data_IF_340186899194
#
_entry.id   IF_340186899194
#
_cell.length_a   1.000
_cell.length_b   1.000
_cell.length_c   1.000
_cell.angle_alpha   90.00
_cell.angle_beta   90.00
_cell.angle_gamma   90.00
#
_symmetry.space_group_name_H-M   'P 1'
#
loop_
_entity.id
_entity.type
_entity.pdbx_description
1 polymer ?
#
# COMPACT_ATOMS: atom_id res chain seq x y z
N UNK A 1 6.97 -28.98 6.06
CA UNK A 1 8.01 -28.31 5.24
C UNK A 1 7.17 -26.30 5.18
N UNK A 2 7.63 -25.88 5.75
CA UNK A 2 6.97 -24.01 5.42
C UNK A 2 7.76 -23.63 4.35
N UNK A 3 6.68 -23.49 3.34
CA UNK A 3 7.06 -22.92 2.45
C UNK A 3 6.96 -21.14 2.24
N UNK A 4 8.14 -20.80 2.19
CA UNK A 4 8.21 -19.18 2.49
C UNK A 4 7.73 -18.60 1.05
N UNK A 5 6.65 -17.85 0.94
CA UNK A 5 5.96 -17.58 -0.60
C UNK A 5 6.72 -16.36 -0.20
N UNK A 6 7.31 -15.79 -0.53
CA UNK A 6 8.01 -14.25 -1.02
C UNK A 6 7.59 -13.53 -2.08
N UNK A 7 6.10 -12.70 -1.99
CA UNK A 7 5.62 -12.37 -2.95
C UNK A 7 6.62 -11.00 -3.07
N UNK A 8 7.00 -10.90 -4.32
CA UNK A 8 7.75 -9.82 -4.60
C UNK A 8 6.57 -8.61 -5.03
N UNK A 9 6.56 -7.39 -4.82
CA UNK A 9 5.41 -6.90 -5.73
C UNK A 9 5.62 -6.49 -7.05
N UNK A 10 5.35 -6.83 -7.81
CA UNK A 10 5.67 -6.65 -9.76
C UNK A 10 5.38 -4.67 -9.19
N UNK A 11 6.86 -4.40 -9.83
CA UNK A 11 7.19 -2.84 -9.61
C UNK A 11 6.09 -1.84 -10.96
N UNK A 12 5.63 -2.43 -11.22
CA UNK A 12 4.14 -2.29 -12.38
C UNK A 12 3.26 -1.64 -11.69
N UNK A 13 3.25 -2.69 -10.57
CA UNK A 13 1.62 -2.55 -10.06
C UNK A 13 1.77 -1.57 -9.40
N UNK A 14 2.47 -0.78 -8.42
CA UNK A 14 3.45 -0.45 -7.11
C UNK A 14 3.51 1.64 -8.29
N UNK A 15 3.46 1.39 -9.23
CA UNK A 15 3.81 2.87 -9.84
C UNK A 15 2.51 2.67 -10.51
N UNK A 16 1.90 1.91 -10.81
CA UNK A 16 -0.23 2.43 -11.41
C UNK A 16 -0.27 2.76 -9.99
N UNK A 17 -0.58 2.55 -8.99
CA UNK A 17 -1.21 2.72 -7.79
C UNK A 17 -0.94 3.79 -7.36
N UNK A 18 0.66 4.66 -7.28
CA UNK A 18 1.62 5.81 -6.72
C UNK A 18 0.94 6.90 -7.63
N UNK A 19 1.40 6.83 -9.37
CA UNK A 19 0.24 7.51 -9.88
C UNK A 19 -0.92 8.19 -9.60
N UNK A 20 -2.44 7.12 -9.52
CA UNK A 20 -3.30 7.43 -8.51
C UNK A 20 -3.17 8.32 -7.92
N UNK A 21 -2.37 7.49 -6.50
CA UNK A 21 -2.95 8.40 -5.35
C UNK A 21 -2.01 9.48 -5.76
N UNK A 22 -1.07 9.93 -6.45
CA UNK A 22 -0.54 11.60 -6.76
C UNK A 22 -1.79 12.55 -7.36
N UNK A 23 -2.73 11.63 -8.54
CA UNK A 23 -3.70 12.71 -8.75
C UNK A 23 -4.52 12.86 -7.49
N UNK A 24 -4.99 12.19 -6.94
CA UNK A 24 -5.91 12.14 -5.63
C UNK A 24 -5.52 12.85 -4.95
N UNK A 25 -4.15 13.26 -4.62
CA UNK A 25 -3.15 13.90 -3.61
C UNK A 25 -3.32 15.80 -4.44
N UNK A 26 -4.08 16.06 -5.28
CA UNK A 26 -3.70 17.21 -6.02
C UNK A 26 -4.76 18.08 -5.66
N UNK A 27 -3.90 19.08 -5.12
CA UNK A 27 -4.58 20.53 -4.67
C UNK A 27 -5.84 21.12 -6.02
N UNK A 28 -6.62 22.21 -5.60
CA UNK A 28 -7.42 22.26 -6.60
C UNK A 28 -6.74 23.37 -7.59
N UNK A 29 -5.35 23.65 -7.02
CA UNK A 29 -4.84 25.17 -7.89
C UNK A 29 -3.87 23.90 -9.22
N UNK A 30 -3.50 22.93 -8.66
CA UNK A 30 -2.94 21.83 -9.38
C UNK A 30 -3.62 21.14 -9.94
N UNK A 31 -5.27 20.86 -10.00
CA UNK A 31 -5.87 20.21 -10.88
C UNK A 31 -6.31 21.06 -11.86
N UNK A 32 -6.25 22.65 -11.26
CA UNK A 32 -6.33 23.42 -12.20
C UNK A 32 -5.22 23.13 -13.40
N UNK A 33 -4.23 23.54 -12.95
CA UNK A 33 -3.22 23.18 -14.01
C UNK A 33 -2.43 22.13 -14.73
N UNK A 34 -3.35 20.98 -13.83
CA UNK A 34 -3.38 20.05 -14.91
C UNK A 34 -4.15 19.93 -16.27
N UNK A 35 -5.19 20.29 -15.96
CA UNK A 35 -6.34 20.50 -17.29
C UNK A 35 -5.51 21.41 -18.06
N UNK A 36 -4.73 22.76 -18.10
CA UNK A 36 -4.45 23.41 -18.77
C UNK A 36 -2.39 22.96 -19.38
N UNK A 37 -2.07 22.27 -18.77
CA UNK A 37 -0.55 21.92 -18.88
C UNK A 37 -0.36 20.00 -19.21
N UNK A 38 0.02 19.81 -20.29
CA UNK A 38 0.38 18.23 -20.79
C UNK A 38 2.43 18.27 -20.32
N UNK A 39 2.63 19.06 -19.53
CA UNK A 39 3.62 18.64 -18.68
C UNK A 39 3.84 18.69 -17.25
N UNK A 40 2.42 18.74 -16.77
CA UNK A 40 2.13 18.35 -15.53
C UNK A 40 1.71 16.83 -15.36
N UNK A 41 0.38 16.47 -16.65
CA UNK A 41 0.56 15.24 -16.99
C UNK A 41 1.55 14.40 -17.44
N UNK A 42 2.60 14.58 -18.08
CA UNK A 42 3.39 14.00 -17.97
C UNK A 42 4.18 13.47 -16.94
N UNK A 43 4.14 15.00 -16.25
CA UNK A 43 4.96 14.14 -14.41
C UNK A 43 4.30 13.34 -13.98
N UNK A 44 3.38 12.85 -14.07
CA UNK A 44 2.33 11.81 -13.45
C UNK A 44 2.22 10.95 -13.69
N UNK A 45 2.32 11.23 -15.13
CA UNK A 45 2.14 9.58 -15.56
C UNK A 45 3.50 9.01 -15.73
N UNK A 46 4.71 9.85 -16.03
CA UNK A 46 5.82 9.20 -16.08
C UNK A 46 6.47 8.78 -14.68
N UNK A 47 5.56 8.73 -13.30
CA UNK A 47 5.73 7.65 -11.82
C UNK A 47 7.04 8.88 -10.87
N UNK A 48 6.61 10.28 -11.67
CA UNK A 48 7.70 11.36 -10.95
C UNK A 48 7.14 12.45 -9.81
N UNK A 49 7.46 12.42 -8.52
CA UNK A 49 7.00 13.35 -7.77
C UNK A 49 6.43 14.37 -8.60
N UNK A 50 5.39 15.34 -8.30
CA UNK A 50 4.91 16.45 -9.08
C UNK A 50 5.49 17.86 -8.12
N UNK A 51 5.14 17.73 -6.53
CA UNK A 51 5.90 18.57 -5.66
C UNK A 51 6.25 17.21 -4.07
N UNK A 52 6.98 17.47 -3.43
CA UNK A 52 7.32 17.39 -2.19
C UNK A 52 5.88 16.95 -1.11
N UNK A 53 5.14 17.86 -1.23
CA UNK A 53 3.48 18.06 -0.61
C UNK A 53 2.71 16.62 -1.09
N UNK A 54 2.61 17.06 -2.21
CA UNK A 54 1.56 15.96 -2.84
C UNK A 54 2.11 15.07 -2.79
N UNK A 55 3.61 14.46 -2.97
CA UNK A 55 4.27 12.69 -2.59
C UNK A 55 4.04 12.30 -1.37
N UNK A 56 4.05 13.24 -0.19
CA UNK A 56 3.83 13.06 1.33
C UNK A 56 2.46 12.77 1.44
N UNK A 57 1.33 13.64 0.57
CA UNK A 57 0.10 13.69 0.79
C UNK A 57 -0.70 11.87 0.07
N UNK A 58 0.51 11.54 -0.88
CA UNK A 58 -0.22 10.95 -2.38
C UNK A 58 0.10 9.58 -1.03
N UNK A 59 1.27 9.10 -0.33
CA UNK A 59 1.81 8.46 0.47
C UNK A 59 1.23 8.05 1.48
N UNK A 60 0.32 9.12 2.42
CA UNK A 60 -0.60 9.37 3.54
C UNK A 60 -1.52 8.31 3.21
N UNK A 61 -1.95 9.16 1.83
CA UNK A 61 -3.45 8.45 0.87
C UNK A 61 -3.55 6.81 1.53
N UNK A 62 -2.08 6.19 0.48
CA UNK A 62 -1.69 4.85 0.47
C UNK A 62 -1.70 3.84 1.70
N UNK A 63 -0.88 4.64 2.64
CA UNK A 63 -0.82 3.92 4.16
C UNK A 63 -2.56 4.22 4.32
N UNK A 64 -3.10 5.09 4.79
CA UNK A 64 -4.84 5.07 5.36
C UNK A 64 -5.45 3.81 4.60
N UNK A 65 -5.49 3.75 3.17
CA UNK A 65 -6.08 3.13 2.49
C UNK A 65 -5.51 1.30 3.22
N UNK A 66 -4.01 1.09 3.11
CA UNK A 66 -3.69 0.47 3.79
C UNK A 66 -3.92 -0.07 5.60
N UNK A 67 -4.11 1.10 6.05
CA UNK A 67 -4.17 0.34 7.35
C UNK A 67 -5.48 0.36 7.73
N UNK A 68 -6.44 0.87 7.18
CA UNK A 68 -7.75 0.50 6.84
C UNK A 68 -8.47 -0.77 6.35
N UNK A 69 -7.86 -1.33 5.39
CA UNK A 69 -7.78 -3.03 5.20
C UNK A 69 -7.06 -3.83 5.74
N UNK A 70 -6.43 -3.43 6.68
CA UNK A 70 -5.27 -4.08 7.77
C UNK A 70 -6.80 -4.14 9.00
N UNK A 71 -7.00 -3.30 9.54
CA UNK A 71 -7.93 -3.56 10.44
C UNK A 71 -9.19 -3.98 10.11
N UNK A 72 -9.97 -4.24 9.31
CA UNK A 72 -10.62 -5.10 8.98
C UNK A 72 -10.51 -6.54 9.28
N UNK A 73 -8.83 -7.15 9.55
CA UNK A 73 -8.06 -8.32 9.43
C UNK A 73 -8.04 -8.64 11.29
N UNK A 74 -8.24 -7.34 11.70
CA UNK A 74 -7.97 -7.23 13.59
C UNK A 74 -9.13 -8.51 13.84
N UNK A 75 -10.19 -8.36 13.83
CA UNK A 75 -11.05 -9.13 14.44
C UNK A 75 -10.92 -11.14 14.04
N UNK A 76 -10.87 -10.82 12.32
CA UNK A 76 -10.66 -11.85 11.31
C UNK A 76 -9.47 -12.87 12.23
N UNK A 77 -8.56 -12.44 12.05
CA UNK A 77 -7.43 -12.67 12.78
C UNK A 77 -7.14 -13.82 13.92
N UNK A 78 -7.32 -13.56 15.27
CA UNK A 78 -8.10 -14.03 16.75
C UNK A 78 -8.58 -14.84 16.63
N UNK A 79 -9.88 -14.84 15.72
CA UNK A 79 -11.09 -15.52 15.59
C UNK A 79 -10.30 -16.94 14.81
N UNK A 80 -9.92 -16.78 13.84
CA UNK A 80 -9.33 -18.30 12.84
C UNK A 80 -8.03 -18.65 13.58
N UNK A 81 -6.98 -17.57 14.41
CA UNK A 81 -6.20 -19.18 14.76
C UNK A 81 -6.39 -19.36 16.65
N UNK A 82 -7.87 -18.70 17.07
CA UNK A 82 -8.56 -19.83 17.76
C UNK A 82 -9.30 -21.15 17.46
N UNK A 83 -10.18 -20.96 15.75
CA UNK A 83 -10.29 -21.85 15.37
C UNK A 83 -9.38 -23.57 15.15
N UNK A 84 -8.04 -22.97 14.29
CA UNK A 84 -7.21 -23.77 14.26
C UNK A 84 -6.68 -24.67 15.35
N UNK A 85 -6.83 -24.18 16.44
CA UNK A 85 -6.36 -24.75 17.49
C UNK A 85 -7.33 -25.92 18.19
N UNK A 86 -8.70 -26.27 17.84
CA UNK A 86 -9.95 -26.87 18.05
C UNK A 86 -9.25 -28.00 16.93
N UNK A 87 -8.13 -29.34 16.60
CA UNK A 87 -7.59 -29.73 15.50
C UNK A 87 -8.69 -31.12 15.42
N UNK A 88 -9.72 -31.18 16.10
CA UNK A 88 -10.75 -32.45 15.88
C UNK A 88 -11.73 -32.06 14.72
N UNK A 89 -12.17 -30.75 14.24
CA UNK A 89 -12.94 -30.34 13.15
C UNK A 89 -12.67 -30.35 11.63
N UNK A 90 -11.37 -29.55 12.18
CA UNK A 90 -11.10 -28.34 10.52
C UNK A 90 -10.57 -29.47 9.65
N UNK A 91 -11.79 -29.15 7.98
CA UNK A 91 -11.29 -29.92 7.33
C UNK A 91 -9.88 -28.91 6.45
N UNK A 92 -9.16 -29.78 5.50
CA UNK A 92 -8.28 -29.32 4.51
C UNK A 92 -8.49 -28.04 3.66
N UNK A 93 -9.45 -27.49 3.43
CA UNK A 93 -10.37 -26.47 3.17
C UNK A 93 -10.67 -25.28 3.85
N UNK A 94 -10.80 -25.60 5.25
CA UNK A 94 -10.66 -24.52 6.24
C UNK A 94 -9.01 -24.15 6.95
N UNK A 95 -8.29 -25.01 6.91
CA UNK A 95 -7.02 -24.68 6.90
C UNK A 95 -6.53 -23.81 5.82
N UNK A 96 -6.94 -23.43 4.80
CA UNK A 96 -6.55 -23.37 3.22
C UNK A 96 -7.07 -22.12 3.17
N UNK A 97 -8.57 -21.84 4.07
CA UNK A 97 -9.25 -20.38 4.21
C UNK A 97 -7.96 -19.82 5.31
N UNK A 98 -7.84 -19.92 6.24
CA UNK A 98 -7.31 -19.51 7.57
C UNK A 98 -6.14 -18.88 6.70
N UNK A 99 -5.71 -19.99 6.25
CA UNK A 99 -3.92 -19.18 5.38
C UNK A 99 -3.99 -18.54 4.51
N UNK A 100 -5.17 -18.58 3.55
CA UNK A 100 -4.90 -17.18 2.47
C UNK A 100 -5.38 -16.26 3.36
N UNK A 101 -6.17 -15.84 4.32
CA UNK A 101 -6.02 -14.44 5.04
C UNK A 101 -5.26 -14.45 5.82
N UNK A 102 -3.79 -14.85 6.50
CA UNK A 102 -3.09 -14.81 6.98
C UNK A 102 -2.30 -14.24 5.66
N UNK A 103 -2.43 -14.95 4.51
CA UNK A 103 -0.92 -14.33 3.65
C UNK A 103 -1.82 -13.32 3.43
N UNK A 104 -2.82 -12.79 2.95
CA UNK A 104 -3.81 -11.53 2.78
C UNK A 104 -3.42 -10.23 3.39
N UNK A 105 -3.09 -10.27 4.82
CA UNK A 105 -2.88 -9.87 5.85
C UNK A 105 -1.44 -9.59 6.21
N UNK A 106 -0.61 -10.68 5.50
CA UNK A 106 1.07 -10.18 5.74
C UNK A 106 1.40 -9.12 4.09
N UNK A 107 0.56 -9.43 3.29
CA UNK A 107 1.24 -8.57 1.84
C UNK A 107 0.43 -7.46 2.20
N UNK A 108 -0.78 -7.35 2.44
CA UNK A 108 -1.01 -5.48 3.23
C UNK A 108 -0.13 -5.11 4.10
N UNK A 109 0.55 -5.75 5.45
CA UNK A 109 1.57 -5.25 5.81
C UNK A 109 3.06 -4.95 5.45
N UNK A 110 3.27 -6.15 4.46
CA UNK A 110 4.65 -5.41 3.78
C UNK A 110 4.16 -4.50 2.75
N UNK A 111 2.86 -4.13 2.57
CA UNK A 111 2.46 -2.98 1.47
C UNK A 111 2.62 -1.78 2.45
N UNK A 112 2.39 -1.77 3.46
CA UNK A 112 2.34 -0.72 4.52
C UNK A 112 3.96 -0.18 4.75
N UNK A 113 4.47 -1.08 5.48
CA UNK A 113 6.29 -0.83 5.44
C UNK A 113 6.95 -0.82 4.74
N UNK A 114 6.64 -0.75 3.24
CA UNK A 114 6.80 -0.37 2.37
C UNK A 114 7.12 0.74 1.84
N UNK A 115 5.70 1.77 1.67
CA UNK A 115 5.00 3.01 1.83
C UNK A 115 5.98 3.71 3.01
N UNK A 116 5.68 3.11 4.30
CA UNK A 116 6.68 3.74 5.09
C UNK A 116 8.06 4.03 4.96
N UNK A 117 8.87 3.30 4.54
CA UNK A 117 10.42 3.57 3.73
C UNK A 117 10.37 4.68 2.37
N UNK A 118 9.26 4.38 1.49
CA UNK A 118 9.24 5.38 0.41
C UNK A 118 9.34 6.45 1.13
N UNK A 119 8.54 6.92 2.21
CA UNK A 119 8.11 8.65 3.59
C UNK A 119 9.68 8.81 3.58
N UNK A 120 10.24 7.93 4.54
CA UNK A 120 11.09 8.16 5.16
C UNK A 120 12.57 8.85 4.02
N UNK A 121 12.35 7.68 3.17
CA UNK A 121 13.27 8.56 1.62
C UNK A 121 13.13 9.75 1.15
N UNK A 122 11.66 10.23 1.17
CA UNK A 122 11.50 11.16 1.02
C UNK A 122 11.69 12.38 1.51
N UNK A 123 11.12 12.24 3.16
CA UNK A 123 11.42 13.27 4.17
C UNK A 123 13.15 13.28 4.43
N UNK A 124 14.29 12.71 3.48
CA UNK A 124 15.76 12.83 3.68
C UNK A 124 16.01 13.50 2.77
N UNK A 125 15.58 13.50 1.23
CA UNK A 125 15.66 13.86 0.41
C UNK A 125 15.46 15.48 0.68
N UNK A 126 14.34 15.90 0.74
CA UNK A 126 13.90 17.16 1.45
C UNK A 126 14.72 18.13 2.25
N UNK A 127 15.60 17.20 3.06
CA UNK A 127 16.33 18.01 3.95
C UNK A 127 17.99 18.43 3.45
N UNK A 128 18.30 17.60 2.19
CA UNK A 128 19.14 18.33 1.34
C UNK A 128 19.13 18.87 0.03
N UNK A 129 18.04 19.78 0.15
CA UNK A 129 17.31 20.66 -1.27
C UNK A 129 17.53 22.34 -0.77
N UNK A 130 18.05 22.48 0.39
CA UNK A 130 18.40 23.65 0.81
C UNK A 130 19.37 24.55 0.92
#
# INVERSE_FOLDING_TARGET
VVVELRLRPAEPVLRCWLVAARVMALSEAQVGALQESDELLSKVLSGKPVTADNEAEALDLMSLKLMSRLDGYGGVTSRLLSNLGDTRRDTRRDRLAVNLQLVEKAILQRALDVVGELKATISEQSKYVL
#
